data_IF_713456843396
#
_entry.id   IF_713456843396
#
_cell.length_a   1.000
_cell.length_b   1.000
_cell.length_c   1.000
_cell.angle_alpha   90.00
_cell.angle_beta   90.00
_cell.angle_gamma   90.00
#
_symmetry.space_group_name_H-M   'P 1'
#
loop_
_entity.id
_entity.type
_entity.pdbx_description
1 polymer ?
#
# COMPACT_ATOMS: atom_id res chain seq x y z
N UNK A 1 -8.52 11.13 -46.86
CA UNK A 1 -9.57 11.99 -46.78
C UNK A 1 -9.66 12.15 -44.94
N UNK A 2 -8.98 12.29 -43.83
CA UNK A 2 -8.81 12.59 -43.02
C UNK A 2 -7.66 12.89 -42.62
N UNK A 3 -6.45 12.67 -43.17
CA UNK A 3 -4.96 12.73 -42.79
C UNK A 3 -4.80 13.88 -43.89
N UNK A 4 -5.35 14.03 -44.72
CA UNK A 4 -5.21 15.17 -46.31
C UNK A 4 -5.69 16.59 -44.95
N UNK A 5 -6.37 16.28 -44.12
CA UNK A 5 -7.68 17.23 -43.55
C UNK A 5 -6.40 18.27 -42.30
N UNK A 6 -5.41 17.60 -41.93
CA UNK A 6 -5.15 17.83 -40.45
C UNK A 6 -3.52 17.22 -40.59
N UNK A 7 -2.28 17.79 -40.75
CA UNK A 7 -0.99 17.68 -40.59
C UNK A 7 -0.48 16.49 -39.21
N UNK A 8 -1.65 17.04 -38.33
CA UNK A 8 -1.22 15.95 -37.19
C UNK A 8 -1.87 14.97 -36.94
N UNK A 9 -2.49 14.49 -38.07
CA UNK A 9 -3.01 12.74 -38.13
C UNK A 9 -2.41 11.81 -38.95
N UNK A 10 -1.32 12.39 -39.84
CA UNK A 10 -0.51 12.10 -40.59
C UNK A 10 0.11 10.70 -39.91
N UNK A 11 -0.61 9.25 -40.36
CA UNK A 11 0.14 8.21 -39.46
C UNK A 11 -0.84 7.74 -38.51
N UNK A 12 -1.88 8.44 -38.28
CA UNK A 12 -2.96 7.65 -37.24
C UNK A 12 -3.85 6.02 -37.83
N UNK A 13 -3.88 6.60 -39.22
CA UNK A 13 -4.60 5.35 -39.95
C UNK A 13 -3.40 4.28 -40.01
N UNK A 14 -1.87 4.02 -39.97
CA UNK A 14 -1.01 3.75 -40.50
C UNK A 14 -0.89 2.45 -38.90
N UNK A 15 -0.76 3.60 -37.74
CA UNK A 15 -1.02 2.88 -36.19
C UNK A 15 -2.02 2.45 -35.62
N UNK A 16 -3.08 2.53 -36.01
CA UNK A 16 -4.49 2.08 -35.79
C UNK A 16 -4.36 0.88 -36.58
N UNK A 17 -4.19 0.82 -38.17
CA UNK A 17 -4.00 -0.46 -38.61
C UNK A 17 -3.00 -1.46 -38.03
N UNK A 18 -1.81 -1.19 -37.27
CA UNK A 18 -0.53 -1.94 -36.85
C UNK A 18 -1.46 -2.20 -35.76
N UNK A 19 -2.22 -1.43 -34.73
CA UNK A 19 -3.05 -2.16 -33.68
C UNK A 19 -4.37 -3.40 -34.03
N UNK A 20 -4.85 -3.23 -35.30
CA UNK A 20 -5.65 -3.84 -35.79
C UNK A 20 -4.88 -5.07 -35.93
N UNK A 21 -3.63 -5.10 -36.91
CA UNK A 21 -2.66 -6.55 -37.02
C UNK A 21 -2.62 -7.30 -35.82
N UNK A 22 -2.02 -6.22 -34.74
CA UNK A 22 -1.59 -7.29 -33.62
C UNK A 22 -3.35 -7.91 -33.24
N UNK A 23 -4.00 -7.59 -33.69
CA UNK A 23 -5.20 -8.36 -33.30
C UNK A 23 -5.20 -9.81 -33.75
N UNK A 24 -4.69 -9.66 -35.17
CA UNK A 24 -4.64 -10.81 -36.17
C UNK A 24 -3.74 -11.62 -36.04
N UNK A 25 -2.61 -11.35 -35.25
CA UNK A 25 -1.43 -11.93 -35.12
C UNK A 25 -1.40 -13.24 -33.56
N UNK A 26 -1.59 -14.49 -34.37
CA UNK A 26 -1.18 -15.51 -32.88
C UNK A 26 0.31 -15.53 -32.67
N UNK A 27 0.53 -14.99 -31.72
CA UNK A 27 1.93 -14.94 -31.70
C UNK A 27 2.08 -15.08 -29.66
N UNK A 28 2.63 -16.14 -29.23
CA UNK A 28 2.74 -16.26 -27.79
C UNK A 28 2.90 -14.47 -27.07
N UNK A 29 3.72 -13.84 -27.49
CA UNK A 29 3.79 -12.47 -27.53
C UNK A 29 2.47 -11.80 -27.16
N UNK A 30 1.72 -11.59 -28.09
CA UNK A 30 0.47 -11.02 -28.33
C UNK A 30 -0.72 -11.47 -27.20
N UNK A 31 -0.31 -12.73 -26.95
CA UNK A 31 -1.77 -13.69 -26.25
C UNK A 31 -1.52 -12.77 -25.10
N UNK A 32 0.47 -12.67 -24.64
CA UNK A 32 0.08 -12.81 -22.98
C UNK A 32 -0.17 -10.68 -23.28
N UNK A 33 -0.03 -10.53 -24.17
CA UNK A 33 -0.23 -8.73 -23.77
C UNK A 33 -1.89 -9.02 -23.45
N UNK A 34 -2.91 -9.42 -24.36
CA UNK A 34 -3.77 -9.31 -24.28
C UNK A 34 -4.32 -10.13 -22.79
N UNK A 35 -3.79 -11.16 -22.10
CA UNK A 35 -3.67 -11.75 -21.06
C UNK A 35 -3.98 -10.06 -19.95
N UNK A 36 -2.62 -9.72 -20.31
CA UNK A 36 -2.60 -8.67 -19.33
C UNK A 36 -3.78 -7.12 -19.45
N UNK A 37 -4.16 -7.24 -20.69
CA UNK A 37 -4.88 -6.36 -20.76
C UNK A 37 -6.25 -6.72 -19.82
N UNK A 38 -6.78 -7.73 -20.36
CA UNK A 38 -7.99 -8.33 -19.22
C UNK A 38 -7.99 -8.66 -18.09
N UNK A 39 -6.29 -9.13 -16.95
CA UNK A 39 -6.12 -8.62 -16.19
C UNK A 39 -6.59 -7.26 -15.78
N UNK A 40 -5.80 -6.26 -16.25
CA UNK A 40 -5.98 -4.71 -16.17
C UNK A 40 -7.24 -4.14 -16.01
N UNK A 41 -8.39 -4.51 -17.17
CA UNK A 41 -9.65 -4.13 -16.98
C UNK A 41 -10.48 -4.96 -16.50
N UNK A 42 -10.04 -5.71 -15.66
CA UNK A 42 -11.05 -6.14 -14.54
C UNK A 42 -10.70 -5.37 -12.69
N UNK A 43 -9.80 -5.43 -13.15
CA UNK A 43 -9.09 -4.78 -11.56
C UNK A 43 -9.21 -2.89 -11.95
N UNK A 44 -9.58 -2.97 -13.03
CA UNK A 44 -9.81 -1.20 -13.23
C UNK A 44 -11.73 -1.29 -13.39
N UNK A 45 -12.12 -2.32 -12.97
CA UNK A 45 -13.80 -2.43 -12.32
C UNK A 45 -14.55 -2.83 -13.71
N UNK A 46 -14.33 -2.71 -14.62
CA UNK A 46 -14.59 -2.66 -16.01
C UNK A 46 -15.94 -4.10 -15.98
N UNK A 47 -16.70 -3.58 -16.13
CA UNK A 47 -17.95 -4.68 -16.31
C UNK A 47 -17.68 -6.22 -17.34
N UNK A 48 -18.17 -7.08 -16.68
CA UNK A 48 -17.92 -8.43 -17.56
C UNK A 48 -18.31 -8.53 -18.65
N UNK A 49 -19.31 -7.78 -19.06
CA UNK A 49 -19.83 -7.66 -20.28
C UNK A 49 -18.88 -7.00 -21.01
N UNK A 50 -18.47 -5.95 -21.01
CA UNK A 50 -17.30 -4.74 -21.64
C UNK A 50 -15.93 -5.48 -21.52
N UNK A 51 -15.38 -6.60 -20.66
CA UNK A 51 -14.28 -7.43 -20.96
C UNK A 51 -14.32 -8.53 -22.04
N UNK A 52 -16.04 -9.27 -22.05
CA UNK A 52 -16.79 -10.28 -23.05
C UNK A 52 -16.11 -9.43 -24.46
N UNK A 53 -16.69 -8.76 -24.75
CA UNK A 53 -17.05 -7.30 -25.67
C UNK A 53 -15.88 -6.69 -26.28
N UNK A 54 -14.45 -6.90 -25.81
CA UNK A 54 -12.88 -6.43 -25.58
C UNK A 54 -12.14 -7.83 -26.42
N UNK A 55 -12.96 -8.56 -25.75
CA UNK A 55 -12.11 -10.15 -26.32
C UNK A 55 -12.85 -10.36 -27.46
N UNK A 56 -13.96 -10.14 -27.58
CA UNK A 56 -14.77 -10.29 -29.40
C UNK A 56 -14.16 -10.07 -30.13
N UNK A 57 -13.76 -8.76 -29.92
CA UNK A 57 -13.03 -7.77 -31.13
C UNK A 57 -11.45 -7.66 -31.11
N UNK A 58 -11.09 -9.05 -30.49
CA UNK A 58 -9.70 -9.23 -30.32
C UNK A 58 -8.47 -8.42 -29.48
N UNK A 59 -8.94 -7.51 -28.55
CA UNK A 59 -8.27 -6.39 -28.31
C UNK A 59 -7.77 -7.02 -26.77
N UNK A 60 -8.35 -7.90 -25.88
CA UNK A 60 -8.59 -8.32 -24.37
C UNK A 60 -8.60 -10.03 -24.84
N UNK A 61 -8.33 -10.75 -23.93
CA UNK A 61 -9.16 -12.32 -23.50
C UNK A 61 -10.13 -12.32 -22.82
N UNK A 62 -10.86 -13.42 -22.69
CA UNK A 62 -12.34 -13.15 -21.95
C UNK A 62 -12.36 -13.21 -21.08
N UNK A 63 -13.27 -12.89 -19.99
CA UNK A 63 -13.41 -12.98 -18.62
C UNK A 63 -13.13 -14.34 -18.19
N UNK A 64 -13.71 -15.31 -18.67
CA UNK A 64 -13.25 -16.75 -18.46
C UNK A 64 -11.96 -17.35 -18.31
N UNK A 65 -10.87 -16.59 -19.39
CA UNK A 65 -9.57 -16.87 -19.32
C UNK A 65 -8.69 -15.75 -18.29
N UNK A 66 -9.39 -14.65 -18.17
CA UNK A 66 -9.10 -13.76 -16.68
C UNK A 66 -9.08 -14.40 -15.33
N UNK A 67 -10.49 -15.23 -15.38
CA UNK A 67 -10.41 -15.50 -13.78
C UNK A 67 -9.84 -16.82 -13.68
N UNK A 68 -9.26 -17.95 -15.18
CA UNK A 68 -8.38 -19.01 -15.05
C UNK A 68 -7.13 -18.21 -14.35
N UNK A 69 -7.23 -16.92 -15.17
CA UNK A 69 -5.57 -16.41 -14.66
C UNK A 69 -5.58 -15.91 -13.07
N UNK A 70 -6.26 -15.20 -13.00
CA UNK A 70 -6.81 -15.14 -11.01
C UNK A 70 -6.46 -16.08 -10.30
N UNK A 71 -6.73 -17.26 -10.39
CA UNK A 71 -7.18 -18.57 -9.94
C UNK A 71 -5.92 -18.91 -9.80
N UNK A 72 -4.95 -19.21 -11.15
CA UNK A 72 -3.40 -19.72 -11.07
C UNK A 72 -2.66 -18.48 -10.19
N UNK A 73 -2.61 -17.01 -10.32
CA UNK A 73 -2.02 -16.06 -9.46
C UNK A 73 -1.84 -16.90 -8.12
N UNK A 74 -3.06 -17.08 -7.41
CA UNK A 74 -3.71 -17.35 -6.29
C UNK A 74 -3.16 -18.53 -5.64
N UNK A 75 -2.74 -19.84 -6.41
CA UNK A 75 -2.19 -20.83 -6.24
C UNK A 75 -0.53 -20.75 -6.49
N UNK A 76 -0.16 -19.79 -7.12
CA UNK A 76 1.06 -19.65 -7.50
C UNK A 76 1.91 -19.01 -6.25
N UNK A 77 0.98 -18.64 -5.08
CA UNK A 77 0.84 -16.85 -4.59
C UNK A 77 2.08 -17.44 -3.47
N UNK A 78 2.21 -18.09 -3.39
CA UNK A 78 3.28 -19.08 -2.04
C UNK A 78 4.74 -18.88 -2.87
N UNK A 79 4.88 -19.31 -3.97
CA UNK A 79 6.32 -19.41 -4.81
C UNK A 79 6.47 -17.96 -5.23
N UNK A 80 5.71 -16.90 -5.89
CA UNK A 80 6.07 -15.46 -5.63
C UNK A 80 6.89 -15.24 -4.62
N UNK A 81 5.87 -15.33 -3.71
CA UNK A 81 6.74 -14.91 -2.25
C UNK A 81 8.07 -15.33 -1.55
N UNK A 82 7.82 -16.58 -2.64
CA UNK A 82 9.45 -17.60 -1.89
C UNK A 82 10.25 -16.91 -2.47
N UNK A 83 10.03 -16.60 -3.88
CA UNK A 83 11.26 -16.00 -4.98
C UNK A 83 11.58 -14.52 -4.87
N UNK A 84 10.34 -13.70 -4.35
CA UNK A 84 11.00 -12.27 -3.87
C UNK A 84 11.87 -12.01 -2.09
N UNK A 85 11.27 -13.27 -1.10
CA UNK A 85 12.48 -13.56 0.09
C UNK A 85 13.99 -13.55 -0.55
N UNK A 86 14.18 -14.54 -1.74
CA UNK A 86 15.29 -15.84 -2.25
C UNK A 86 16.13 -14.40 -2.75
N UNK A 87 15.14 -13.04 -3.52
CA UNK A 87 15.70 -12.59 -4.54
C UNK A 87 16.36 -11.11 -4.02
N UNK A 88 15.85 -10.81 -2.28
CA UNK A 88 16.02 -10.01 -1.23
C UNK A 88 16.91 -10.60 -0.18
N UNK A 89 17.28 -11.29 0.05
CA UNK A 89 17.97 -12.35 1.33
C UNK A 89 18.73 -11.45 2.13
N UNK A 90 19.71 -10.66 1.28
CA UNK A 90 20.71 -9.77 1.79
C UNK A 90 20.16 -8.59 2.17
N UNK A 91 19.31 -8.57 1.86
CA UNK A 91 18.67 -7.08 2.40
C UNK A 91 17.76 -7.12 3.52
N UNK A 92 17.47 -5.87 3.83
CA UNK A 92 16.54 -5.97 5.05
C UNK A 92 15.00 -6.14 4.75
N UNK A 93 14.58 -6.97 5.88
CA UNK A 93 12.70 -6.84 5.57
C UNK A 93 12.37 -6.40 6.38
N UNK A 94 11.27 -5.52 6.26
CA UNK A 94 10.37 -4.85 7.31
C UNK A 94 9.01 -5.56 6.87
N UNK A 95 8.77 -6.03 7.95
CA UNK A 95 7.24 -6.55 8.44
C UNK A 95 5.84 -5.58 8.85
N UNK A 96 5.31 -5.40 7.75
CA UNK A 96 4.09 -4.66 8.28
C UNK A 96 2.98 -5.90 8.45
N UNK A 97 2.26 -5.79 9.66
CA UNK A 97 1.27 -6.40 10.32
C UNK A 97 0.36 -5.92 10.19
N UNK A 98 -1.30 -5.60 10.24
CA UNK A 98 -2.32 -5.44 10.70
C UNK A 98 -3.71 -6.00 10.16
N UNK A 99 -4.63 -5.49 11.22
CA UNK A 99 -5.61 -5.94 10.61
C UNK A 99 -6.93 -5.68 9.85
N UNK A 100 -7.02 -6.33 8.68
CA UNK A 100 -8.40 -5.63 8.15
C UNK A 100 -9.94 -5.99 8.40
N UNK A 101 -10.22 -5.20 8.62
CA UNK A 101 -11.19 -5.23 9.11
C UNK A 101 -12.75 -4.86 7.71
N UNK A 102 -13.25 -6.16 7.31
CA UNK A 102 -14.11 -6.07 6.48
C UNK A 102 -15.53 -5.24 6.61
N UNK A 103 -15.37 -3.79 7.03
CA UNK A 103 -16.40 -3.44 7.17
C UNK A 103 -16.47 -1.76 5.80
N UNK A 104 -17.65 -2.67 5.27
CA UNK A 104 -18.42 -1.40 4.03
C UNK A 104 -20.02 -0.68 5.34
N UNK A 105 -18.75 0.59 5.81
CA UNK A 105 -20.10 1.33 6.54
C UNK A 105 -19.46 2.74 6.92
N UNK A 106 -20.18 3.12 6.00
CA UNK A 106 -19.99 4.77 5.85
C UNK A 106 -20.64 5.57 7.35
N UNK A 107 -21.74 4.61 8.09
CA UNK A 107 -22.19 5.45 8.78
C UNK A 107 -21.79 4.28 10.77
N UNK A 108 -21.06 5.25 11.71
CA UNK A 108 -20.69 4.35 13.02
C UNK A 108 -21.25 3.41 13.19
N UNK A 109 -20.89 2.79 13.90
CA UNK A 109 -21.24 1.27 14.84
C UNK A 109 -21.95 1.59 16.03
N UNK A 110 -23.02 1.02 15.71
CA UNK A 110 -23.81 0.89 16.81
C UNK A 110 -23.65 -1.02 18.06
N UNK A 111 -23.51 -0.78 19.46
CA UNK A 111 -22.90 -1.90 19.87
C UNK A 111 -23.70 -3.51 19.85
N UNK A 112 -24.71 -3.36 18.88
CA UNK A 112 -25.57 -4.76 18.37
C UNK A 112 -24.77 -5.87 17.50
N UNK A 113 -24.24 -4.81 16.59
CA UNK A 113 -23.84 -6.26 15.54
C UNK A 113 -22.11 -6.12 15.45
N UNK A 114 -21.70 -6.79 16.65
CA UNK A 114 -20.06 -7.05 16.95
C UNK A 114 -19.94 -8.41 15.97
N UNK A 115 -20.64 -9.24 15.86
CA UNK A 115 -20.47 -10.66 15.29
C UNK A 115 -20.22 -11.17 14.17
N UNK A 116 -20.92 -10.20 12.62
CA UNK A 116 -20.49 -10.66 11.72
C UNK A 116 -19.53 -9.99 11.00
N UNK A 117 -18.11 -9.63 11.26
CA UNK A 117 -17.47 -8.31 10.69
C UNK A 117 -16.34 -9.91 10.85
N UNK A 118 -15.97 -10.21 9.33
CA UNK A 118 -15.02 -11.13 9.29
C UNK A 118 -13.60 -10.17 9.17
N UNK A 119 -12.43 -10.60 10.40
CA UNK A 119 -11.37 -10.08 10.70
C UNK A 119 -10.16 -10.96 9.85
N UNK A 120 -9.28 -10.04 8.64
CA UNK A 120 -8.56 -10.93 8.11
C UNK A 120 -6.98 -10.27 9.05
N UNK A 121 -6.01 -10.95 8.87
CA UNK A 121 -4.86 -10.47 9.08
C UNK A 121 -3.91 -9.90 7.83
N UNK A 122 -3.69 -8.87 7.76
CA UNK A 122 -2.89 -8.57 6.72
C UNK A 122 -0.94 -8.78 6.90
N UNK A 123 -0.40 -9.39 6.02
CA UNK A 123 1.26 -9.05 6.42
C UNK A 123 1.77 -8.76 5.53
N UNK A 124 2.04 -7.77 5.03
CA UNK A 124 3.32 -6.78 4.03
C UNK A 124 4.48 -7.29 4.32
N UNK A 125 5.47 -7.95 3.16
CA UNK A 125 7.19 -7.80 3.41
C UNK A 125 7.64 -7.01 2.55
N UNK A 126 8.10 -6.31 3.08
CA UNK A 126 9.00 -4.97 1.86
C UNK A 126 10.18 -4.93 2.44
N UNK A 127 11.08 -4.98 1.19
CA UNK A 127 12.69 -4.67 1.69
C UNK A 127 13.25 -3.75 0.29
N UNK A 128 14.32 -2.81 1.06
CA UNK A 128 15.13 -2.04 0.18
C UNK A 128 16.09 -2.64 -0.50
N UNK A 129 16.89 -2.75 -1.87
CA UNK A 129 17.78 -2.97 -1.71
C UNK A 129 19.34 -2.40 -1.40
N UNK A 130 18.98 -1.06 -1.00
CA UNK A 130 20.30 -0.29 -0.38
C UNK A 130 19.80 -0.46 1.29
N UNK A 131 18.81 -1.06 1.79
CA UNK A 131 19.57 -1.47 3.27
C UNK A 131 19.82 -3.28 3.03
N UNK A 132 21.33 -3.34 4.08
CA UNK A 132 21.50 -4.28 4.03
C UNK A 132 20.99 -5.41 5.19
N UNK A 133 20.60 -6.35 4.98
CA UNK A 133 20.23 -7.24 5.99
C UNK A 133 20.97 -6.82 7.32
N UNK A 134 19.99 -7.23 8.52
CA UNK A 134 20.55 -7.24 9.94
C UNK A 134 21.01 -8.99 10.17
N UNK A 135 21.94 -8.55 10.67
CA UNK A 135 22.65 -10.06 10.68
C UNK A 135 22.36 -10.80 12.68
N UNK A 136 21.71 -11.50 12.79
CA UNK A 136 21.27 -11.56 13.95
C UNK A 136 22.86 -11.38 15.31
N UNK A 137 23.88 -11.80 14.79
CA UNK A 137 24.70 -11.49 15.54
C UNK A 137 25.68 -10.72 14.35
N UNK A 138 26.98 -10.11 15.35
CA UNK A 138 28.21 -9.11 14.67
C UNK A 138 29.12 -10.05 14.72
N UNK A 139 30.35 -9.60 13.79
CA UNK A 139 31.16 -9.97 13.30
C UNK A 139 31.80 -10.75 14.61
N UNK A 140 31.19 -10.51 16.07
CA UNK A 140 32.22 -10.88 16.87
C UNK A 140 31.26 -11.42 17.74
N UNK A 141 30.65 -12.44 17.60
CA UNK A 141 29.66 -13.65 17.98
C UNK A 141 28.66 -12.42 19.34
N UNK A 142 28.72 -11.04 18.94
CA UNK A 142 27.26 -10.20 19.97
C UNK A 142 26.46 -10.19 19.47
N UNK A 143 25.41 -10.74 19.98
CA UNK A 143 24.00 -10.43 19.34
C UNK A 143 23.13 -9.19 19.27
N UNK A 144 23.00 -9.02 18.71
CA UNK A 144 22.06 -7.62 18.53
C UNK A 144 20.78 -6.79 19.41
N UNK A 145 20.37 -8.04 19.62
CA UNK A 145 19.44 -7.54 21.12
C UNK A 145 20.03 -8.13 22.39
N UNK A 146 19.63 -7.13 23.19
CA UNK A 146 20.11 -7.38 24.46
C UNK A 146 20.00 -8.51 24.95
N UNK A 147 20.61 -9.39 25.72
CA UNK A 147 20.61 -10.26 25.67
C UNK A 147 20.15 -10.44 27.20
N UNK A 148 19.46 -9.42 28.41
CA UNK A 148 19.31 -8.99 29.21
C UNK A 148 17.48 -8.90 29.02
N UNK A 149 16.86 -9.10 27.68
CA UNK A 149 15.66 -8.29 27.52
C UNK A 149 15.53 -7.39 27.39
N UNK A 150 14.84 -6.87 29.00
CA UNK A 150 14.26 -5.54 29.48
C UNK A 150 15.78 -4.94 30.64
N UNK A 151 16.94 -4.48 30.03
CA UNK A 151 17.90 -3.69 31.36
C UNK A 151 17.23 -2.66 31.92
N UNK A 152 16.58 -2.99 32.80
CA UNK A 152 16.10 -1.68 33.76
C UNK A 152 17.71 -1.16 34.24
N UNK A 153 18.71 -1.62 34.45
CA UNK A 153 19.49 -0.55 34.97
C UNK A 153 19.87 0.31 33.88
N UNK A 154 19.76 -0.09 32.72
CA UNK A 154 20.57 0.66 31.33
C UNK A 154 19.02 1.59 31.54
N UNK A 155 18.16 1.37 31.16
CA UNK A 155 17.33 1.85 31.04
C UNK A 155 17.09 3.37 31.78
N UNK A 156 17.41 2.98 33.17
CA UNK A 156 17.50 4.21 34.32
C UNK A 156 18.15 4.78 34.75
N UNK A 157 19.77 4.36 33.72
CA UNK A 157 20.59 5.50 33.69
C UNK A 157 20.72 6.21 33.02
N UNK A 158 20.00 6.00 31.51
CA UNK A 158 19.94 6.97 30.62
C UNK A 158 18.97 8.39 31.15
N UNK A 159 17.38 7.52 31.71
CA UNK A 159 16.56 8.22 32.39
C UNK A 159 17.24 9.16 33.23
N UNK A 160 17.81 8.88 33.87
CA UNK A 160 18.54 9.91 35.10
C UNK A 160 19.56 11.20 34.23
N UNK A 161 20.21 10.74 33.84
CA UNK A 161 20.91 11.43 33.23
C UNK A 161 20.85 12.20 31.79
N UNK A 162 20.03 11.92 31.23
CA UNK A 162 19.23 13.17 29.80
C UNK A 162 18.14 13.04 30.30
N UNK A 163 16.94 13.06 31.02
CA UNK A 163 15.77 13.10 31.39
C UNK A 163 15.51 13.91 32.42
N UNK A 164 15.75 12.98 33.54
CA UNK A 164 15.60 13.77 35.06
C UNK A 164 16.14 15.01 34.91
N UNK A 165 17.72 15.31 34.44
CA UNK A 165 18.50 16.52 34.60
C UNK A 165 17.87 17.70 34.09
N UNK A 166 17.03 17.28 32.79
CA UNK A 166 16.38 18.32 32.01
C UNK A 166 15.10 18.76 32.85
N UNK A 167 14.35 17.71 32.67
CA UNK A 167 13.43 18.13 33.63
C UNK A 167 13.10 18.87 34.93
N UNK A 168 13.84 18.57 35.61
CA UNK A 168 14.54 19.39 37.12
C UNK A 168 14.71 21.13 37.02
N UNK A 169 15.35 21.37 35.63
CA UNK A 169 15.61 22.68 35.04
C UNK A 169 14.25 23.27 34.80
N UNK A 170 13.56 22.22 33.89
CA UNK A 170 12.10 23.10 33.32
C UNK A 170 10.83 23.44 34.39
N UNK A 171 10.78 22.47 35.18
CA UNK A 171 9.39 22.21 35.72
C UNK A 171 9.75 23.18 36.85
N UNK A 172 10.14 23.38 37.23
CA UNK A 172 10.53 24.54 38.73
C UNK A 172 10.21 26.80 37.94
N UNK A 173 9.98 26.61 36.62
CA UNK A 173 9.63 28.05 35.76
C UNK A 173 8.59 27.85 35.10
N UNK A 174 7.56 28.89 35.57
CA UNK A 174 7.05 29.23 34.82
C UNK A 174 7.38 30.17 33.44
N UNK A 175 8.35 30.78 33.17
CA UNK A 175 8.68 31.34 32.29
C UNK A 175 8.73 30.72 30.98
N UNK A 176 8.45 29.71 30.57
CA UNK A 176 8.61 29.37 29.22
C UNK A 176 6.91 28.49 29.05
N UNK A 177 6.22 28.77 29.88
CA UNK A 177 4.90 27.67 29.83
C UNK A 177 4.19 28.37 28.99
N UNK A 178 3.43 27.99 27.97
CA UNK A 178 2.22 28.61 27.34
C UNK A 178 0.86 27.74 27.36
N UNK A 179 0.20 28.23 28.06
CA UNK A 179 -0.98 28.16 27.88
C UNK A 179 -1.83 27.56 26.42
N UNK A 180 -1.90 26.22 26.34
CA UNK A 180 -2.32 25.66 24.87
C UNK A 180 -3.91 25.75 25.48
N UNK A 181 -5.07 25.51 25.83
CA UNK A 181 -6.03 25.61 26.45
C UNK A 181 -6.69 25.67 28.10
N UNK A 182 -7.84 25.76 28.54
CA UNK A 182 -8.17 25.50 29.63
C UNK A 182 -9.55 25.20 29.81
N UNK A 183 -9.74 23.78 29.14
CA UNK A 183 -11.24 23.38 29.18
C UNK A 183 -11.51 22.17 30.32
N UNK A 184 -12.51 22.54 30.58
CA UNK A 184 -13.44 21.97 31.12
C UNK A 184 -13.86 20.31 31.00
N UNK A 185 -12.71 19.49 31.14
CA UNK A 185 -12.70 18.00 30.71
C UNK A 185 -12.87 16.82 31.99
N UNK A 186 -14.34 16.18 31.85
CA UNK A 186 -14.11 15.48 32.76
C UNK A 186 -13.35 14.24 32.85
N UNK A 187 -12.24 14.23 33.69
CA UNK A 187 -10.95 13.13 33.29
C UNK A 187 -11.30 12.32 33.81
N UNK A 188 -12.67 11.63 34.26
CA UNK A 188 -12.88 10.70 34.99
C UNK A 188 -13.35 9.27 34.65
N UNK A 189 -13.11 8.95 32.98
CA UNK A 189 -13.00 7.31 32.97
C UNK A 189 -11.78 7.54 31.55
N UNK A 190 -11.23 6.13 31.13
CA UNK A 190 -10.23 6.00 30.10
C UNK A 190 -10.49 6.69 28.61
N UNK A 191 -11.84 6.75 28.47
CA UNK A 191 -11.86 7.57 27.00
C UNK A 191 -11.56 8.61 27.12
N UNK A 192 -12.06 9.98 28.23
CA UNK A 192 -11.66 11.16 28.25
C UNK A 192 -10.05 11.51 28.30
N UNK A 193 -9.12 10.33 29.01
CA UNK A 193 -7.91 10.58 28.58
C UNK A 193 -6.91 10.29 27.74
N UNK A 194 -7.91 9.14 26.54
CA UNK A 194 -7.41 8.92 25.53
C UNK A 194 -7.52 10.06 24.25
N UNK A 195 -9.02 10.56 25.09
CA UNK A 195 -9.09 12.14 23.72
C UNK A 195 -7.93 12.83 24.08
N UNK A 196 -7.41 13.41 25.41
CA UNK A 196 -7.19 14.28 25.89
C UNK A 196 -5.80 14.09 25.21
N UNK A 197 -5.13 12.67 25.08
CA UNK A 197 -3.75 12.30 24.75
C UNK A 197 -3.58 12.34 23.06
N UNK A 198 -4.45 11.93 22.74
CA UNK A 198 -4.85 12.78 20.96
C UNK A 198 -4.32 14.26 20.96
N UNK A 199 -4.88 14.84 21.36
CA UNK A 199 -4.99 16.44 21.73
C UNK A 199 -3.08 16.79 21.97
N UNK A 200 -2.98 16.11 23.02
CA UNK A 200 -1.38 16.35 23.28
C UNK A 200 -0.40 16.10 21.95
N UNK A 201 -0.76 14.73 21.20
CA UNK A 201 0.05 13.94 20.48
C UNK A 201 -0.20 15.17 18.91
N UNK A 202 -1.46 15.57 18.55
CA UNK A 202 -1.13 15.81 17.48
C UNK A 202 -0.38 17.41 17.40
N UNK A 203 0.21 17.85 18.96
CA UNK A 203 0.72 19.22 18.87
C UNK A 203 2.23 18.58 18.74
N UNK A 204 2.51 17.16 19.53
CA UNK A 204 3.90 16.78 19.89
C UNK A 204 4.42 16.29 18.56
N UNK A 205 3.22 15.71 17.47
CA UNK A 205 4.03 15.30 16.45
C UNK A 205 4.74 15.90 15.15
N UNK A 206 3.84 17.66 15.53
CA UNK A 206 4.92 18.41 14.63
C UNK A 206 6.31 18.98 14.66
N UNK A 207 7.08 18.94 16.10
CA UNK A 207 8.46 19.06 16.21
C UNK A 207 9.08 17.96 16.32
N UNK A 208 9.77 17.09 15.26
CA UNK A 208 10.27 15.56 16.04
C UNK A 208 11.95 15.88 15.25
N UNK A 209 13.06 15.95 16.19
CA UNK A 209 13.99 15.50 15.78
C UNK A 209 14.40 14.02 16.26
N UNK A 210 15.58 13.70 15.81
CA UNK A 210 16.04 12.15 16.58
C UNK A 210 15.86 11.81 18.05
N UNK A 211 16.64 12.89 18.57
CA UNK A 211 16.26 12.94 20.14
C UNK A 211 15.00 12.81 21.03
N UNK A 212 13.85 13.79 20.13
CA UNK A 212 12.31 13.46 20.40
C UNK A 212 12.22 12.24 20.02
N UNK A 213 12.47 11.23 19.38
CA UNK A 213 11.93 10.11 19.22
C UNK A 213 11.63 8.95 20.56
N UNK A 214 13.32 9.16 21.36
CA UNK A 214 13.49 8.33 22.01
C UNK A 214 12.72 8.63 23.18
N UNK A 215 12.59 10.60 23.82
CA UNK A 215 12.38 11.11 24.42
C UNK A 215 10.39 10.49 24.54
N UNK A 216 9.77 10.68 23.44
CA UNK A 216 8.43 10.40 22.98
C UNK A 216 8.06 8.82 23.74
N UNK A 217 9.11 8.09 22.85
CA UNK A 217 9.25 6.56 23.81
C UNK A 217 8.78 6.74 25.02
N UNK A 218 9.65 6.89 25.84
CA UNK A 218 9.91 7.16 27.43
C UNK A 218 8.20 7.73 27.68
N UNK A 219 7.66 9.05 27.09
CA UNK A 219 6.68 9.66 27.41
C UNK A 219 5.52 8.43 27.29
N UNK A 220 5.18 7.95 26.02
CA UNK A 220 4.61 6.62 25.89
C UNK A 220 4.44 5.72 26.99
N UNK A 221 5.41 5.66 27.14
CA UNK A 221 5.32 4.53 28.67
C UNK A 221 4.92 4.62 30.24
N UNK A 222 5.23 6.36 30.30
CA UNK A 222 5.11 6.43 31.38
C UNK A 222 3.13 6.38 31.37
N UNK A 223 3.07 6.69 30.08
CA UNK A 223 1.05 7.16 29.91
C UNK A 223 0.53 5.54 29.97
N UNK A 224 1.14 4.70 29.58
CA UNK A 224 0.76 3.31 29.38
C UNK A 224 1.42 3.07 31.37
N UNK A 225 2.09 3.21 32.10
CA UNK A 225 2.37 2.79 33.38
C UNK A 225 0.72 3.46 34.04
N UNK A 226 0.85 4.61 34.28
CA UNK A 226 -0.21 6.06 34.49
C UNK A 226 -1.73 4.95 34.20
N UNK A 227 -1.35 4.95 33.36
CA UNK A 227 -3.36 4.82 32.96
C UNK A 227 -3.26 2.58 32.59
N UNK A 228 -2.27 1.80 33.56
CA UNK A 228 -2.29 0.10 33.67
C UNK A 228 -2.84 0.17 32.82
N UNK A 229 -1.97 -0.17 31.57
CA UNK A 229 -2.03 -0.47 30.25
C UNK A 229 -1.06 -1.82 30.62
N UNK A 230 -1.34 -2.87 31.28
CA UNK A 230 -0.55 -3.65 31.41
C UNK A 230 -0.11 -4.44 30.20
N UNK A 231 -0.51 -4.72 29.06
CA UNK A 231 -0.58 -5.49 27.76
C UNK A 231 0.30 -4.45 27.07
N UNK A 232 0.63 -3.01 27.54
CA UNK A 232 1.52 -2.84 26.42
C UNK A 232 3.07 -1.73 26.93
N UNK A 233 3.12 -1.81 28.43
CA UNK A 233 3.79 -1.21 29.14
C UNK A 233 5.68 -2.18 28.63
N UNK A 234 5.48 -3.03 28.32
CA UNK A 234 6.56 -3.70 27.94
C UNK A 234 7.35 -3.46 26.80
N UNK A 235 6.52 -3.52 25.37
CA UNK A 235 7.23 -3.46 24.51
C UNK A 235 7.90 -1.82 24.01
N UNK A 236 7.64 -0.82 24.64
CA UNK A 236 8.64 0.50 24.72
C UNK A 236 9.56 -0.09 25.51
N UNK A 237 9.96 -0.70 26.70
CA UNK A 237 11.30 -0.94 27.36
C UNK A 237 12.32 -1.97 26.34
N UNK A 238 11.54 -3.10 26.55
CA UNK A 238 12.25 -3.47 25.48
C UNK A 238 13.18 -3.19 23.98
N UNK A 239 11.87 -2.31 23.64
CA UNK A 239 12.54 -1.28 22.46
C UNK A 239 13.87 -0.47 23.17
N UNK A 240 13.65 0.18 23.79
CA UNK A 240 14.75 1.13 24.49
C UNK A 240 15.88 0.43 25.34
N UNK A 241 15.64 -0.71 25.87
CA UNK A 241 16.54 -1.53 26.04
C UNK A 241 17.91 -1.91 25.09
N UNK A 242 17.38 -2.51 24.04
CA UNK A 242 17.76 -2.36 22.53
C UNK A 242 18.66 -1.31 22.15
N UNK A 243 17.76 -0.43 22.27
CA UNK A 243 18.21 1.05 21.46
C UNK A 243 19.25 1.77 22.19
N UNK A 244 19.15 1.77 23.33
CA UNK A 244 20.57 1.93 24.43
C UNK A 244 21.27 0.73 24.38
N UNK A 245 21.17 -0.33 24.44
CA UNK A 245 22.47 -1.02 24.47
C UNK A 245 23.18 -1.29 22.77
N UNK A 246 22.44 -0.54 21.89
CA UNK A 246 22.90 -0.39 20.29
C UNK A 246 23.63 0.88 20.89
N UNK A 247 23.14 1.55 21.20
CA UNK A 247 24.17 2.99 21.46
C UNK A 247 25.40 2.77 22.00
N UNK A 248 25.42 1.78 23.45
CA UNK A 248 26.73 2.02 24.39
C UNK A 248 27.38 1.06 23.53
N UNK A 249 26.97 0.50 22.66
CA UNK A 249 28.36 -0.74 21.97
C UNK A 249 28.75 -0.82 20.22
N UNK A 250 28.04 0.63 20.25
CA UNK A 250 28.10 1.59 18.55
C UNK A 250 27.64 0.64 17.84
N UNK A 251 26.91 -0.41 17.54
CA UNK A 251 25.81 -0.65 16.74
C UNK A 251 25.66 0.02 15.54
N UNK A 252 25.76 -0.36 13.90
CA UNK A 252 25.45 0.57 12.69
C UNK A 252 23.89 0.28 12.83
N UNK A 253 23.41 -0.94 13.10
CA UNK A 253 21.35 -0.65 12.91
C UNK A 253 21.15 0.76 13.38
N UNK A 254 21.74 1.01 14.61
CA UNK A 254 21.27 2.31 15.04
C UNK A 254 21.30 3.77 13.83
N UNK A 255 22.42 3.51 13.28
CA UNK A 255 22.32 4.68 11.97
C UNK A 255 21.21 4.31 10.85
N UNK A 256 21.37 2.72 10.77
CA UNK A 256 20.22 2.02 9.59
C UNK A 256 19.01 2.67 9.53
N UNK A 257 18.54 2.15 11.31
CA UNK A 257 17.11 3.19 11.99
C UNK A 257 16.70 4.58 11.58
N UNK A 258 17.67 5.08 11.80
CA UNK A 258 17.83 6.89 11.70
C UNK A 258 17.54 7.09 10.41
N UNK A 259 18.43 6.88 9.46
CA UNK A 259 18.76 7.07 8.27
C UNK A 259 17.16 6.41 7.13
N UNK A 260 16.67 5.44 7.61
CA UNK A 260 15.43 5.18 7.14
C UNK A 260 14.16 4.54 8.01
N UNK A 261 13.60 5.80 8.98
CA UNK A 261 12.62 5.95 9.52
C UNK A 261 11.65 5.63 8.62
N UNK A 262 11.78 6.92 7.74
CA UNK A 262 10.72 7.29 6.98
C UNK A 262 9.97 5.39 6.09
N UNK A 263 10.44 4.57 6.00
CA UNK A 263 10.04 3.13 5.61
C UNK A 263 9.25 2.67 6.45
N UNK A 264 9.46 2.86 8.24
CA UNK A 264 8.61 2.26 9.03
C UNK A 264 7.04 3.17 8.86
N UNK A 265 6.47 3.04 7.87
CA UNK A 265 5.06 3.65 7.56
C UNK A 265 3.79 2.79 7.65
N UNK A 266 2.84 3.23 7.80
CA UNK A 266 1.61 2.34 7.64
C UNK A 266 1.17 2.66 6.52
N UNK A 267 1.55 3.48 5.78
CA UNK A 267 0.91 3.61 4.27
C UNK A 267 1.00 2.66 3.47
N UNK A 268 2.07 1.92 3.29
CA UNK A 268 1.82 0.56 2.53
C UNK A 268 0.70 -0.47 2.69
N UNK A 269 0.31 -0.35 3.81
CA UNK A 269 -0.16 -0.81 4.80
C UNK A 269 -2.10 -0.63 4.14
N UNK A 270 -2.27 0.64 4.46
CA UNK A 270 -3.28 1.82 4.06
C UNK A 270 -3.81 1.64 3.00
N UNK A 271 -2.63 1.83 2.02
CA UNK A 271 -2.70 1.64 0.83
C UNK A 271 -3.43 0.36 0.60
N UNK A 272 -2.75 -1.06 0.90
CA UNK A 272 -3.13 -2.47 0.03
C UNK A 272 -4.71 -2.29 0.49
N UNK A 273 -4.72 -1.96 1.86
CA UNK A 273 -6.16 -2.09 2.38
C UNK A 273 -7.78 -1.32 1.54
N UNK A 274 -6.65 -0.03 1.19
CA UNK A 274 -7.96 0.71 0.12
C UNK A 274 -7.88 0.15 -1.35
N UNK A 275 -6.76 -0.21 -1.74
CA UNK A 275 -7.07 -0.88 -3.18
C UNK A 275 -8.17 -2.82 -2.87
N UNK A 276 -7.77 -2.60 -1.89
CA UNK A 276 -8.50 -4.21 -1.28
C UNK A 276 -9.88 -3.80 -1.10
N UNK A 277 -10.55 -2.86 -0.47
CA UNK A 277 -11.47 -2.11 -0.26
C UNK A 277 -12.38 -1.76 -1.60
N UNK A 278 -11.65 -1.01 -2.81
CA UNK A 278 -12.28 -0.59 -3.60
C UNK A 278 -12.64 -2.01 -4.13
N UNK A 279 -11.84 -2.98 -4.53
CA UNK A 279 -12.32 -3.90 -5.59
C UNK A 279 -13.01 -5.30 -4.74
N UNK A 280 -13.44 -4.84 -3.52
CA UNK A 280 -14.14 -5.84 -2.96
C UNK A 280 -15.43 -5.35 -2.42
N UNK A 281 -17.11 -6.61 -2.82
CA UNK A 281 -17.85 -5.91 -2.19
C UNK A 281 -18.59 -6.93 -0.93
N UNK A 282 -19.99 -5.95 -0.63
CA UNK A 282 -20.08 -6.57 0.58
C UNK A 282 -20.60 -8.47 1.14
N UNK A 283 -20.91 -8.82 -0.51
CA UNK A 283 -21.09 -9.59 -1.22
C UNK A 283 -20.39 -10.62 -1.25
N UNK A 284 -18.61 -10.54 -1.56
CA UNK A 284 -17.39 -11.60 -1.36
C UNK A 284 -17.58 -12.62 -0.49
N UNK A 285 -17.23 -13.66 -1.18
CA UNK A 285 -16.82 -14.31 0.06
C UNK A 285 -15.48 -14.70 0.86
N UNK A 286 -14.93 -14.76 1.95
CA UNK A 286 -13.72 -15.06 2.45
C UNK A 286 -12.83 -15.54 1.48
N UNK A 287 -13.10 -16.25 0.77
CA UNK A 287 -11.92 -17.43 -0.31
C UNK A 287 -11.74 -16.04 -1.58
N UNK A 288 -13.11 -15.55 -1.89
CA UNK A 288 -12.97 -14.64 -2.96
C UNK A 288 -12.10 -13.17 -2.84
N UNK A 289 -11.97 -12.59 -1.26
CA UNK A 289 -11.07 -11.79 -0.79
C UNK A 289 -9.88 -12.08 -1.02
N UNK A 290 -9.81 -13.47 -0.18
CA UNK A 290 -8.42 -13.70 -0.35
C UNK A 290 -7.66 -13.86 -1.76
N UNK A 291 -8.11 -14.56 -3.17
CA UNK A 291 -7.78 -14.42 -4.01
C UNK A 291 -7.67 -13.30 -4.82
N UNK A 292 -8.76 -11.94 -4.38
CA UNK A 292 -8.74 -11.09 -4.64
C UNK A 292 -6.91 -9.88 -4.47
N UNK A 293 -6.72 -10.27 -2.96
CA UNK A 293 -5.69 -9.25 -2.34
C UNK A 293 -4.31 -10.28 -3.04
N UNK A 294 -4.44 -11.57 -2.97
CA UNK A 294 -3.55 -12.50 -3.95
C UNK A 294 -3.43 -11.85 -5.07
N UNK A 295 -4.01 -11.61 -6.38
CA UNK A 295 -3.95 -10.62 -7.19
C UNK A 295 -3.22 -9.61 -7.06
N UNK A 296 -4.03 -8.79 -6.01
CA UNK A 296 -3.39 -7.23 -6.12
C UNK A 296 -1.77 -7.16 -5.92
N UNK A 297 -1.61 -7.62 -4.94
CA UNK A 297 0.06 -8.24 -4.88
C UNK A 297 0.97 -8.39 -6.04
N UNK A 298 0.42 -9.33 -6.89
CA UNK A 298 0.82 -9.58 -8.28
C UNK A 298 0.78 -8.11 -8.82
N UNK A 299 0.08 -7.82 -9.37
CA UNK A 299 -0.19 -6.79 -9.97
C UNK A 299 0.57 -5.04 -9.79
N UNK A 300 0.72 -5.30 -8.20
CA UNK A 300 1.39 -4.18 -7.66
C UNK A 300 2.96 -4.26 -7.96
N UNK A 301 3.58 -5.16 -8.22
CA UNK A 301 4.98 -5.26 -8.46
C UNK A 301 5.51 -5.96 -10.11
N UNK A 302 4.32 -6.66 -10.82
CA UNK A 302 4.74 -7.18 -12.11
C UNK A 302 3.30 -6.68 -13.03
N UNK A 303 2.81 -5.37 -12.71
CA UNK A 303 1.76 -4.91 -14.02
C UNK A 303 2.87 -4.62 -15.45
N UNK A 304 2.65 -5.34 -16.68
CA UNK A 304 3.75 -5.37 -17.64
C UNK A 304 2.89 -4.52 -18.41
N UNK A 305 1.80 -4.75 -18.22
CA UNK A 305 0.97 -3.21 -19.09
C UNK A 305 0.74 -2.15 -18.74
N UNK A 306 0.40 -2.41 -17.14
CA UNK A 306 0.86 -0.61 -16.72
C UNK A 306 1.93 0.13 -16.61
N UNK A 307 3.03 -0.77 -16.61
CA UNK A 307 4.11 -0.12 -16.41
C UNK A 307 4.66 0.15 -18.01
N UNK A 308 4.34 -0.41 -19.06
CA UNK A 308 4.54 -0.38 -20.54
C UNK A 308 3.36 0.83 -21.11
N UNK A 309 2.56 0.87 -21.09
CA UNK A 309 1.26 1.64 -21.34
C UNK A 309 0.81 2.67 -20.64
N UNK A 310 0.99 2.75 -19.08
CA UNK A 310 0.12 3.79 -17.95
C UNK A 310 1.17 4.56 -17.58
N UNK A 311 1.74 5.11 -18.31
CA UNK A 311 3.20 6.01 -17.89
C UNK A 311 2.54 6.54 -16.61
N UNK A 312 3.73 6.83 -15.38
CA UNK A 312 3.17 7.10 -13.90
C UNK A 312 3.57 9.27 -14.32
N UNK A 313 2.71 9.82 -13.95
CA UNK A 313 2.60 10.95 -14.07
C UNK A 313 3.18 12.22 -14.79
N UNK A 314 1.79 12.32 -15.86
CA UNK A 314 1.26 13.93 -15.99
C UNK A 314 0.21 13.87 -15.89
N UNK A 315 -0.02 14.47 -14.82
CA UNK A 315 -1.34 14.45 -14.27
C UNK A 315 -2.06 16.33 -14.39
N UNK A 316 -1.47 16.34 -15.94
CA UNK A 316 -1.57 17.84 -16.50
C UNK A 316 -2.28 17.47 -18.01
N UNK A 317 -2.82 16.59 -18.20
CA UNK A 317 -3.56 16.29 -19.39
C UNK A 317 -5.02 17.32 -19.14
N UNK A 318 -5.00 18.84 -19.56
CA UNK A 318 -5.75 19.98 -19.21
C UNK A 318 -7.43 19.27 -19.97
N UNK A 319 -8.33 19.68 -19.44
CA UNK A 319 -9.77 19.28 -19.64
C UNK A 319 -10.27 19.47 -20.96
N UNK A 320 -9.29 20.20 -21.86
CA UNK A 320 -10.24 20.35 -23.47
C UNK A 320 -9.44 18.96 -23.87
N UNK A 321 -7.93 18.60 -23.49
CA UNK A 321 -7.24 17.73 -24.43
C UNK A 321 -8.38 16.38 -23.85
N UNK A 322 -8.70 16.35 -22.69
CA UNK A 322 -9.78 14.68 -22.69
C UNK A 322 -10.92 15.32 -23.50
N UNK A 323 -11.50 16.36 -23.27
CA UNK A 323 -13.05 16.87 -23.81
C UNK A 323 -12.44 16.30 -25.87
N UNK A 324 -11.16 16.56 -26.36
CA UNK A 324 -10.70 16.46 -27.12
C UNK A 324 -10.62 15.27 -27.53
N UNK A 325 -9.90 14.10 -27.10
CA UNK A 325 -10.14 12.88 -27.16
C UNK A 325 -11.33 12.07 -26.68
N UNK A 326 -12.14 12.44 -26.04
CA UNK A 326 -13.74 12.15 -25.75
C UNK A 326 -13.81 12.03 -27.29
N UNK A 327 -14.51 13.28 -28.02
CA UNK A 327 -14.31 13.60 -29.40
C UNK A 327 -14.13 12.54 -30.09
N UNK A 328 -13.05 12.63 -30.29
CA UNK A 328 -11.70 11.93 -31.32
C UNK A 328 -12.60 9.94 -31.25
N UNK A 329 -12.58 9.50 -30.38
CA UNK A 329 -13.03 8.52 -29.90
C UNK A 329 -14.60 8.28 -30.07
N UNK A 330 -14.99 8.97 -29.45
CA UNK A 330 -16.87 9.17 -30.60
C UNK A 330 -16.96 9.47 -31.65
N UNK A 331 -15.97 9.98 -32.78
CA UNK A 331 -16.28 10.13 -34.49
C UNK A 331 -15.31 8.62 -34.98
N UNK A 332 -14.24 8.34 -34.09
CA UNK A 332 -14.28 7.19 -34.22
C UNK A 332 -14.93 5.68 -34.08
N UNK A 333 -15.47 5.23 -32.72
CA UNK A 333 -16.97 4.48 -32.99
C UNK A 333 -17.63 4.69 -33.95
N UNK A 334 -18.02 6.37 -33.96
CA UNK A 334 -19.45 6.31 -34.78
C UNK A 334 -19.24 5.86 -36.76
N UNK A 335 -17.34 6.16 -36.87
CA UNK A 335 -17.12 5.61 -37.93
C UNK A 335 -17.47 4.03 -38.09
N UNK A 336 -16.94 3.63 -36.82
CA UNK A 336 -16.48 2.27 -36.87
C UNK A 336 -18.12 1.51 -36.74
N UNK A 337 -18.88 2.05 -36.19
CA UNK A 337 -20.39 1.17 -36.92
C UNK A 337 -21.30 1.64 -37.75
N UNK A 338 -20.85 2.83 -38.36
CA UNK A 338 -21.17 2.70 -39.55
C UNK A 338 -21.15 2.46 -40.56
N UNK A 339 -19.33 1.73 -40.77
CA UNK A 339 -18.98 0.93 -41.54
C UNK A 339 -19.43 -0.87 -41.61
N UNK A 340 -19.75 -1.07 -40.19
CA UNK A 340 -20.19 -1.96 -39.13
C UNK A 340 -21.75 -2.32 -40.17
N UNK A 341 -22.28 -1.09 -39.48
CA UNK A 341 -23.37 -1.15 -40.71
C UNK A 341 -23.90 -1.56 -42.04
N UNK A 342 -23.37 -0.65 -42.98
CA UNK A 342 -23.08 -0.61 -43.84
C UNK A 342 -22.76 -2.02 -44.72
N UNK A 343 -22.06 -2.66 -43.86
CA UNK A 343 -21.59 -3.99 -44.25
C UNK A 343 -22.24 -5.27 -43.57
N UNK A 344 -23.34 -5.19 -42.78
CA UNK A 344 -24.49 -6.39 -42.59
C UNK A 344 -25.06 -6.73 -43.97
N UNK A 345 -24.75 -8.28 -43.59
CA UNK A 345 -25.53 -9.12 -44.54
C UNK A 345 -24.51 -9.56 -45.48
N UNK A 346 -23.21 -8.46 -46.13
CA UNK A 346 -22.35 -9.07 -46.54
C UNK A 346 -21.10 -10.23 -46.46
N UNK A 347 -21.35 -10.53 -45.18
CA UNK A 347 -20.17 -11.47 -44.79
C UNK A 347 -20.44 -12.51 -45.61
N UNK A 348 -20.12 -13.32 -46.49
CA UNK A 348 -20.29 -14.78 -47.04
C UNK A 348 -19.44 -15.52 -46.15
N UNK A 349 -20.26 -16.55 -45.43
CA UNK A 349 -19.75 -17.48 -45.24
C UNK A 349 -18.90 -18.42 -45.76
N UNK A 350 -17.58 -18.14 -46.27
CA UNK A 350 -16.42 -19.07 -46.51
C UNK A 350 -16.44 -20.48 -45.73
N UNK A 351 -17.54 -21.27 -45.97
CA UNK A 351 -17.38 -22.78 -45.53
C UNK A 351 -16.41 -23.04 -46.36
N UNK A 352 -15.32 -23.89 -45.78
CA UNK A 352 -14.37 -24.56 -46.32
C UNK A 352 -13.77 -25.18 -45.17
#
# INVERSE_FOLDING_TARGET
>A
MLEEADADLIGFFDELFRQATLASINNKYINGIKADIGLYLETSEVSASSIDILANIGLSVSRKTVNRQKTFISENHQYTVNNYCLQNIENMFILNIDNYHYIYRRNQLTLLKIYDINHFVTILLNSNPNIPKIPYYELNNIPIHNPKDVDFKLIINYINVNFISKLEKELRSMKNNKLVDFILYPLHNTKDYIEFANILFKIYILNFSDVDFLESIIKIWILFQRLYRHNYNKAPLIFLSDVFYWTLNNYPILNILKNNLPIFNDYFVKNFHSSLKYQTAESNTNKQIIQKAKTINLERNDNRFKNTFVNTRDVNILKVKLISLEKKVLLFLLFLFDKIYHNIGKSNNSNN
#
